data_IF_795505311486
#
_entry.id   IF_795505311486
#
_cell.length_a   1.000
_cell.length_b   1.000
_cell.length_c   1.000
_cell.angle_alpha   90.00
_cell.angle_beta   90.00
_cell.angle_gamma   90.00
#
_symmetry.space_group_name_H-M   'P 1'
#
loop_
_entity.id
_entity.type
_entity.pdbx_description
1 polymer ?
#
# COMPACT_ATOMS: atom_id res chain seq x y z
N UNK A 1 -10.60 3.25 -7.32
CA UNK A 1 -10.43 2.63 -5.70
C UNK A 1 -9.26 2.55 -5.30
N UNK A 2 -8.92 2.90 -3.48
CA UNK A 2 -7.88 3.01 -3.64
C UNK A 2 -7.79 1.28 -2.27
N UNK A 3 -6.24 0.95 -2.05
CA UNK A 3 -6.27 0.16 -1.12
C UNK A 3 -7.05 -0.09 -0.02
N UNK A 4 -6.78 1.17 0.51
CA UNK A 4 -8.22 1.41 2.39
C UNK A 4 -9.65 1.03 1.67
N UNK A 5 -9.75 1.38 0.12
CA UNK A 5 -11.23 1.16 -0.24
C UNK A 5 -11.44 -0.20 -0.16
N UNK A 6 -10.98 -0.61 -1.13
CA UNK A 6 -11.00 -2.21 -1.43
C UNK A 6 -10.83 -3.30 0.31
N UNK A 7 -10.84 -2.68 1.28
CA UNK A 7 -11.04 -3.54 2.33
C UNK A 7 -12.36 -4.10 2.51
N UNK A 8 -12.45 -5.36 2.60
CA UNK A 8 -13.53 -6.47 3.00
C UNK A 8 -14.45 -6.69 1.39
N UNK A 9 -13.82 -6.54 0.46
CA UNK A 9 -14.29 -6.96 -0.95
C UNK A 9 -13.56 -7.78 -1.54
N UNK A 10 -13.77 -8.36 -2.72
CA UNK A 10 -12.99 -9.45 -3.10
C UNK A 10 -13.30 -9.38 -4.36
N UNK A 11 -12.16 -9.96 -5.60
CA UNK A 11 -12.37 -10.24 -6.73
C UNK A 11 -11.97 -10.84 -7.58
N UNK A 12 -12.56 -11.83 -8.75
CA UNK A 12 -11.89 -12.87 -9.38
C UNK A 12 -10.17 -12.51 -9.99
N UNK A 13 -9.94 -11.18 -10.09
CA UNK A 13 -8.74 -10.69 -10.53
C UNK A 13 -8.26 -8.89 -10.32
N UNK A 14 -7.05 -8.73 -9.58
CA UNK A 14 -7.00 -7.37 -9.22
C UNK A 14 -5.82 -7.18 -10.33
N UNK A 15 -5.52 -5.72 -10.11
CA UNK A 15 -4.36 -5.15 -10.87
C UNK A 15 -4.23 -4.00 -10.14
N UNK A 16 -2.81 -3.71 -9.43
CA UNK A 16 -2.25 -3.06 -8.43
C UNK A 16 -1.34 -1.78 -9.44
N UNK A 17 -1.87 -0.75 -8.97
CA UNK A 17 -1.10 0.30 -9.96
C UNK A 17 -0.20 1.10 -9.24
N UNK A 18 0.15 2.38 -9.19
CA UNK A 18 1.01 3.10 -8.19
C UNK A 18 2.01 2.83 -7.85
N UNK A 19 2.86 1.55 -7.82
CA UNK A 19 4.07 0.79 -7.20
C UNK A 19 5.38 1.49 -7.46
N UNK A 20 5.45 2.51 -7.01
CA UNK A 20 6.38 3.86 -7.27
C UNK A 20 6.39 4.99 -6.14
N UNK A 21 7.19 5.29 -6.09
CA UNK A 21 7.54 6.50 -4.19
C UNK A 21 7.07 7.78 -5.36
N UNK A 22 6.60 8.95 -4.15
CA UNK A 22 5.72 10.13 -4.57
C UNK A 22 4.45 9.99 -4.59
N UNK A 23 3.75 11.23 -5.61
CA UNK A 23 2.59 11.13 -5.35
C UNK A 23 2.04 10.30 -6.08
N UNK A 24 0.39 10.10 -5.21
CA UNK A 24 -0.22 8.67 -5.57
C UNK A 24 0.99 7.65 -5.70
N UNK A 25 1.40 7.46 -5.02
CA UNK A 25 2.22 5.99 -5.02
C UNK A 25 1.91 5.59 -3.63
N UNK A 26 3.08 4.03 -3.55
CA UNK A 26 3.12 3.30 -2.61
C UNK A 26 4.01 2.90 -2.21
N UNK A 27 4.62 3.05 -0.98
CA UNK A 27 4.38 3.53 0.34
C UNK A 27 3.60 5.06 -0.05
N UNK A 28 2.61 5.20 0.63
CA UNK A 28 1.71 6.51 0.80
C UNK A 28 2.23 7.26 1.72
N UNK A 29 2.86 8.40 1.48
CA UNK A 29 3.08 9.54 2.86
C UNK A 29 2.31 9.50 3.80
N UNK A 30 2.65 9.57 5.36
CA UNK A 30 1.91 9.76 6.47
C UNK A 30 1.36 11.44 6.18
N UNK A 31 0.45 11.04 6.30
CA UNK A 31 -0.79 12.48 6.12
C UNK A 31 -1.07 13.10 7.34
N UNK A 32 -1.26 12.61 8.69
CA UNK A 32 -1.71 12.96 9.85
C UNK A 32 -1.03 14.29 10.67
N UNK A 33 -1.88 14.98 10.60
CA UNK A 33 -1.48 16.54 11.74
C UNK A 33 -1.14 15.97 13.04
N UNK A 34 -0.26 16.80 13.32
CA UNK A 34 0.45 16.36 15.16
C UNK A 34 -0.46 16.43 15.90
N UNK A 35 -2.11 16.87 15.58
CA UNK A 35 -3.13 16.28 16.86
C UNK A 35 -3.90 15.56 16.61
N UNK A 36 -3.77 14.85 14.89
CA UNK A 36 -3.90 13.70 14.66
C UNK A 36 -3.13 12.29 15.12
N UNK A 37 -1.79 12.72 15.49
CA UNK A 37 -0.85 11.47 15.30
C UNK A 37 -1.05 11.49 17.42
N UNK A 38 -1.30 12.46 17.82
CA UNK A 38 -1.47 12.64 19.21
C UNK A 38 -2.46 11.47 19.68
N UNK A 39 -3.61 11.32 19.28
CA UNK A 39 -4.77 10.01 19.20
C UNK A 39 -4.35 8.81 18.37
N UNK A 40 -3.32 8.59 17.87
CA UNK A 40 -2.97 7.29 17.41
C UNK A 40 -2.18 6.59 18.17
N UNK A 41 -2.11 4.86 17.99
CA UNK A 41 -1.39 4.23 18.62
C UNK A 41 -0.03 4.35 18.21
N UNK A 42 0.57 3.96 19.24
CA UNK A 42 2.43 4.00 19.38
C UNK A 42 2.80 3.66 17.96
N UNK A 43 3.61 4.39 17.06
CA UNK A 43 4.05 3.89 15.84
C UNK A 43 4.99 2.48 16.21
N UNK A 44 4.49 1.57 15.36
CA UNK A 44 5.53 0.26 15.22
C UNK A 44 6.93 -0.04 14.70
N UNK A 45 7.58 -0.54 15.57
CA UNK A 45 9.03 -0.79 15.12
C UNK A 45 9.68 -1.16 13.88
N UNK A 46 8.49 -1.28 12.77
CA UNK A 46 8.75 -1.48 11.35
C UNK A 46 8.50 -0.58 10.33
N UNK A 47 9.13 0.06 9.94
CA UNK A 47 9.16 1.63 9.13
C UNK A 47 7.71 0.96 7.79
N UNK A 48 6.67 2.09 7.98
CA UNK A 48 5.98 1.56 7.07
C UNK A 48 5.02 0.33 7.10
N UNK A 49 4.47 0.47 8.59
CA UNK A 49 4.21 -1.28 9.00
C UNK A 49 2.47 -1.59 8.58
N UNK A 50 1.75 0.14 8.22
CA UNK A 50 0.35 0.19 7.74
C UNK A 50 0.22 -0.04 6.11
N UNK A 51 1.26 0.41 5.16
CA UNK A 51 1.08 0.15 4.24
C UNK A 51 1.44 -0.95 4.37
N UNK A 52 2.80 -1.60 4.10
CA UNK A 52 2.68 -3.42 3.81
C UNK A 52 1.71 -4.24 4.38
N UNK A 53 0.71 -4.00 5.65
CA UNK A 53 -0.71 -4.68 5.62
C UNK A 53 -1.44 -4.51 5.06
N UNK A 54 -1.72 -3.34 4.26
CA UNK A 54 -2.24 -2.70 3.13
C UNK A 54 -1.96 -3.26 1.55
N UNK A 55 -0.84 -3.73 1.69
CA UNK A 55 -0.04 -4.31 0.09
C UNK A 55 -0.74 -5.56 0.36
N UNK A 56 -0.31 -5.89 1.71
CA UNK A 56 -1.17 -7.37 2.26
C UNK A 56 -2.52 -7.67 1.25
N UNK A 57 -3.58 -6.72 2.29
CA UNK A 57 -4.67 -6.71 2.28
C UNK A 57 -4.84 -6.99 0.43
N UNK A 58 -4.17 -5.97 -0.29
CA UNK A 58 -4.26 -6.05 -1.55
C UNK A 58 -4.12 -7.49 -2.63
N UNK A 59 -2.96 -8.08 -2.30
CA UNK A 59 -2.56 -8.96 -2.79
C UNK A 59 -3.48 -10.33 -2.62
N UNK A 60 -4.03 -10.37 -1.42
CA UNK A 60 -5.52 -11.53 -0.85
C UNK A 60 -6.63 -10.81 -1.33
N UNK A 61 -6.78 -10.09 -2.30
CA UNK A 61 -8.29 -9.68 -2.81
C UNK A 61 -8.61 -10.55 -3.81
N UNK A 62 -7.57 -11.11 -4.71
CA UNK A 62 -7.13 -11.96 -5.92
C UNK A 62 -7.74 -13.22 -5.15
N UNK A 63 -8.69 -14.00 -6.29
CA UNK A 63 -9.15 -15.55 -6.42
C UNK A 63 -8.09 -16.31 -7.35
N UNK A 64 -7.88 -15.27 -8.37
CA UNK A 64 -6.72 -16.37 -9.12
C UNK A 64 -5.85 -15.80 -9.38
N UNK A 65 -5.97 -14.05 -9.36
CA UNK A 65 -4.38 -14.02 -9.63
C UNK A 65 -4.13 -12.27 -9.29
N UNK A 66 -3.26 -11.96 -9.46
CA UNK A 66 -2.46 -10.11 -9.31
C UNK A 66 -1.29 -10.33 -9.96
N UNK A 67 -1.82 -9.08 -10.80
CA UNK A 67 -0.66 -8.64 -11.52
C UNK A 67 -0.93 -6.86 -10.24
N UNK A 68 1.21 -7.20 -10.04
CA UNK A 68 1.80 -5.48 -9.90
C UNK A 68 2.19 -4.88 -11.25
N UNK A 69 1.85 -3.68 -11.11
CA UNK A 69 2.35 -2.98 -12.20
C UNK A 69 3.24 -1.75 -11.50
N UNK A 70 4.90 -1.40 -11.95
CA UNK A 70 5.42 -0.56 -11.75
C UNK A 70 6.34 0.32 -12.78
N UNK A 71 6.57 1.36 -12.47
CA UNK A 71 7.13 2.33 -13.22
C UNK A 71 8.66 1.52 -13.28
N UNK A 72 9.61 0.99 -14.26
CA UNK A 72 10.69 0.86 -14.79
C UNK A 72 11.56 1.60 -13.96
N UNK A 73 11.27 3.15 -14.67
CA UNK A 73 12.07 3.99 -14.33
C UNK A 73 12.68 4.74 -12.85
N UNK A 74 11.23 3.93 -12.19
CA UNK A 74 11.23 4.54 -10.83
C UNK A 74 11.30 3.60 -9.82
N UNK A 75 12.05 2.73 -9.36
CA UNK A 75 11.46 1.39 -9.01
C UNK A 75 11.03 1.60 -7.40
N UNK A 76 9.83 1.19 -7.10
CA UNK A 76 9.95 0.81 -5.26
C UNK A 76 11.01 0.48 -4.60
N UNK A 77 11.48 0.78 -3.86
CA UNK A 77 12.88 0.00 -2.78
C UNK A 77 12.78 -1.71 -2.68
N UNK A 78 11.18 -1.95 -2.65
CA UNK A 78 10.70 -3.13 -2.44
C UNK A 78 11.71 -4.35 -3.26
N UNK A 79 11.82 -3.65 -4.23
CA UNK A 79 11.98 -5.39 -5.76
C UNK A 79 13.16 -5.14 -6.19
N UNK A 80 14.36 -4.75 -5.43
CA UNK A 80 15.52 -3.68 -5.45
C UNK A 80 16.42 -5.51 -5.18
N UNK A 81 16.17 -6.46 -5.12
CA UNK A 81 16.62 -7.54 -4.50
C UNK A 81 16.20 -8.76 -5.50
#
# INVERSE_FOLDING_TARGET
MTIHACKGQQADYVIIVGLQEGSDGFPAAARESIMEEALLPPVEDFPDAEERRLMYVALTRARHRVWALFNKRIPLPLWKY
#
